data_IF_354227351468
#
_entry.id   IF_354227351468
#
_cell.length_a   1.000
_cell.length_b   1.000
_cell.length_c   1.000
_cell.angle_alpha   90.00
_cell.angle_beta   90.00
_cell.angle_gamma   90.00
#
_symmetry.space_group_name_H-M   'P 1'
#
loop_
_entity.id
_entity.type
_entity.pdbx_description
1 polymer ?
#
# COMPACT_ATOMS: atom_id res chain seq x y z
N UNK A 1 -5.97 37.18 -38.23
CA UNK A 1 -6.97 35.51 -39.33
C UNK A 1 -6.59 34.86 -40.27
N UNK A 2 -5.17 35.38 -40.95
CA UNK A 2 -4.45 35.02 -41.96
C UNK A 2 -4.09 33.82 -41.45
N UNK A 3 -3.35 33.55 -40.16
CA UNK A 3 -2.17 32.64 -39.97
C UNK A 3 -2.86 31.01 -39.79
N UNK A 4 -3.89 30.97 -39.09
CA UNK A 4 -4.64 29.37 -39.10
C UNK A 4 -5.41 28.85 -40.38
N UNK A 5 -5.27 29.84 -41.54
CA UNK A 5 -5.84 29.51 -42.85
C UNK A 5 -4.15 28.92 -43.74
N UNK A 6 -2.91 29.31 -43.25
CA UNK A 6 -1.41 28.75 -44.21
C UNK A 6 -1.93 27.26 -44.21
N UNK A 7 -1.22 26.67 -45.49
CA UNK A 7 -1.20 25.50 -45.44
C UNK A 7 0.25 24.97 -44.33
N UNK A 8 1.01 25.79 -44.10
CA UNK A 8 1.98 25.24 -42.80
C UNK A 8 1.44 24.89 -41.31
N UNK A 9 0.22 26.22 -41.03
CA UNK A 9 -0.66 25.74 -39.74
C UNK A 9 -1.41 24.55 -39.40
N UNK A 10 -1.88 24.59 -40.93
CA UNK A 10 -3.08 23.26 -40.82
C UNK A 10 -2.11 22.43 -40.97
N UNK A 11 -0.74 21.94 -41.79
CA UNK A 11 0.07 20.78 -41.44
C UNK A 11 0.14 20.39 -40.36
N UNK A 12 0.77 21.53 -39.48
CA UNK A 12 1.37 21.51 -38.02
C UNK A 12 0.82 20.80 -37.27
N UNK A 13 -0.76 21.32 -37.40
CA UNK A 13 -2.01 20.97 -36.78
C UNK A 13 -2.38 19.73 -36.41
N UNK A 14 -2.63 18.95 -38.00
CA UNK A 14 -2.75 17.91 -38.19
C UNK A 14 -1.76 16.70 -37.91
N UNK A 15 -0.44 16.95 -38.33
CA UNK A 15 0.89 16.14 -37.69
C UNK A 15 0.93 15.97 -36.38
N UNK A 16 0.49 17.24 -35.37
CA UNK A 16 0.47 17.44 -33.79
C UNK A 16 -0.59 16.57 -33.46
N UNK A 17 -1.78 16.52 -34.19
CA UNK A 17 -3.20 15.74 -33.58
C UNK A 17 -3.13 14.03 -33.58
N UNK A 18 -2.44 13.98 -34.77
CA UNK A 18 -2.41 12.59 -35.50
C UNK A 18 -0.99 11.67 -34.59
N UNK A 19 0.18 12.64 -34.43
CA UNK A 19 1.32 11.97 -33.27
C UNK A 19 0.93 12.19 -31.75
N UNK A 20 0.31 12.95 -31.36
CA UNK A 20 0.19 13.29 -29.63
C UNK A 20 -0.94 12.69 -29.13
N UNK A 21 -2.31 12.68 -29.73
CA UNK A 21 -3.55 12.22 -29.22
C UNK A 21 -3.30 10.51 -29.18
N UNK A 22 -2.99 9.96 -29.61
CA UNK A 22 -2.81 8.40 -29.45
C UNK A 22 -1.34 8.73 -28.49
N UNK A 23 -0.55 8.97 -28.57
CA UNK A 23 0.23 9.15 -27.91
C UNK A 23 0.06 9.32 -26.41
N UNK A 24 -0.51 10.68 -26.14
CA UNK A 24 -1.15 10.81 -24.81
C UNK A 24 -1.75 9.84 -24.20
N UNK A 25 -3.24 9.81 -24.91
CA UNK A 25 -4.38 8.42 -24.63
C UNK A 25 -3.33 7.52 -23.89
N UNK A 26 -2.39 6.85 -24.71
CA UNK A 26 -1.42 5.08 -24.50
C UNK A 26 -1.33 5.70 -23.16
N UNK A 27 0.07 7.07 -23.38
CA UNK A 27 0.43 6.92 -21.79
C UNK A 27 -0.09 7.34 -20.96
N UNK A 28 -1.52 7.99 -20.86
CA UNK A 28 -2.18 8.20 -19.66
C UNK A 28 -2.70 6.48 -19.54
N UNK A 29 -3.33 6.11 -20.15
CA UNK A 29 -3.96 4.69 -19.89
C UNK A 29 -2.98 3.85 -19.57
N UNK A 30 -1.68 3.53 -20.00
CA UNK A 30 -1.23 2.93 -19.51
C UNK A 30 -0.24 3.73 -17.75
N UNK A 31 -0.43 4.73 -17.50
CA UNK A 31 -0.15 5.12 -15.96
C UNK A 31 -0.93 5.24 -15.02
N UNK A 32 -2.45 5.07 -16.00
CA UNK A 32 -3.60 4.73 -15.05
C UNK A 32 -3.57 2.91 -14.33
N UNK A 33 -2.93 2.15 -15.35
CA UNK A 33 -3.47 0.91 -15.81
C UNK A 33 -2.19 0.34 -14.40
N UNK A 34 -0.87 1.29 -14.67
CA UNK A 34 -0.10 1.21 -13.48
C UNK A 34 0.07 1.17 -12.35
N UNK A 35 -0.34 2.09 -12.09
CA UNK A 35 -0.74 2.70 -10.57
C UNK A 35 -1.73 2.05 -9.98
N UNK A 36 -2.97 1.67 -10.51
CA UNK A 36 -3.90 0.76 -10.53
C UNK A 36 -3.15 -0.60 -9.88
N UNK A 37 -2.41 -1.30 -11.22
CA UNK A 37 -1.57 -2.89 -10.47
C UNK A 37 -0.47 -2.86 -9.21
N UNK A 38 0.39 -1.20 -8.91
CA UNK A 38 0.65 -1.12 -8.13
C UNK A 38 0.32 -1.09 -6.90
N UNK A 39 -0.85 0.00 -6.83
CA UNK A 39 -1.85 -0.33 -5.46
C UNK A 39 -2.15 -1.46 -5.52
N UNK A 40 -2.75 -2.08 -6.14
CA UNK A 40 -3.50 -3.69 -5.81
C UNK A 40 -2.16 -4.47 -5.33
N UNK A 41 -1.06 -4.65 -6.01
CA UNK A 41 0.16 -4.97 -5.41
C UNK A 41 0.67 -4.55 -3.48
N UNK A 42 0.65 -3.38 -3.40
CA UNK A 42 1.16 -3.30 -2.45
C UNK A 42 -0.43 -3.59 -1.49
N UNK A 43 -1.64 -3.89 -1.60
CA UNK A 43 -2.40 -3.94 -0.81
C UNK A 43 -2.74 -5.24 -0.47
N UNK A 44 -2.34 -6.44 -1.32
CA UNK A 44 -2.09 -7.51 -1.89
C UNK A 44 -1.10 -8.00 -0.20
N UNK A 45 0.61 -7.52 -0.45
CA UNK A 45 1.55 -7.76 0.52
C UNK A 45 1.17 -7.54 1.53
N UNK A 46 0.57 -6.46 1.84
CA UNK A 46 0.34 -5.26 2.92
C UNK A 46 -0.14 -6.57 4.19
N UNK A 47 -1.43 -6.94 3.34
CA UNK A 47 -2.58 -8.37 3.64
C UNK A 47 -1.81 -9.19 3.90
N UNK A 48 -0.86 -9.69 3.07
CA UNK A 48 -0.04 -11.17 3.15
C UNK A 48 0.85 -11.12 4.60
N UNK A 49 1.39 -9.92 4.33
CA UNK A 49 2.40 -9.33 5.99
C UNK A 49 1.42 -9.53 7.06
N UNK A 50 0.75 -8.81 6.93
CA UNK A 50 -0.48 -8.91 8.45
C UNK A 50 -1.00 -10.45 8.29
N UNK A 51 -1.52 -11.13 7.38
CA UNK A 51 -2.01 -12.65 7.39
C UNK A 51 -0.64 -13.74 8.15
N UNK A 52 0.61 -13.25 7.81
CA UNK A 52 1.49 -13.89 8.10
C UNK A 52 2.05 -13.96 9.36
N UNK A 53 1.87 -12.35 9.97
CA UNK A 53 2.31 -12.22 11.44
C UNK A 53 0.88 -12.72 12.62
N UNK A 54 -0.24 -12.61 11.84
CA UNK A 54 -1.25 -12.91 12.41
C UNK A 54 -1.04 -14.72 13.14
N UNK A 55 -0.69 -15.66 11.66
CA UNK A 55 -0.37 -16.74 12.38
C UNK A 55 1.02 -16.98 13.17
N UNK A 56 1.71 -16.13 13.26
CA UNK A 56 2.66 -16.76 13.60
C UNK A 56 2.60 -16.07 15.28
N UNK A 57 1.82 -15.31 15.68
CA UNK A 57 0.87 -14.64 16.66
C UNK A 57 0.16 -15.69 17.01
N UNK A 58 -0.43 -16.25 16.56
CA UNK A 58 -1.48 -17.58 16.46
C UNK A 58 -0.53 -18.88 17.33
N UNK A 59 0.32 -18.98 16.36
CA UNK A 59 1.43 -20.36 16.46
C UNK A 59 1.66 -19.92 18.53
N UNK A 60 2.29 -18.94 18.17
CA UNK A 60 2.94 -18.40 19.68
C UNK A 60 2.06 -18.94 20.82
N UNK A 61 0.89 -18.31 20.45
CA UNK A 61 -0.41 -18.37 21.60
C UNK A 61 -0.87 -19.96 22.29
N UNK A 62 -0.71 -20.54 20.83
CA UNK A 62 -1.22 -21.55 20.46
C UNK A 62 -0.09 -22.77 21.62
N UNK A 63 1.28 -22.58 21.20
CA UNK A 63 2.25 -23.06 21.32
C UNK A 63 2.59 -22.65 22.98
N UNK A 64 2.26 -21.79 23.77
CA UNK A 64 1.95 -21.56 25.26
C UNK A 64 1.03 -22.02 25.99
N UNK A 65 -0.30 -22.18 25.28
CA UNK A 65 -1.85 -22.91 25.50
C UNK A 65 -1.80 -24.42 26.02
N UNK A 66 -0.94 -25.04 24.51
CA UNK A 66 -0.80 -25.77 24.47
C UNK A 66 0.23 -26.76 25.61
N UNK A 67 1.33 -25.92 26.10
CA UNK A 67 2.21 -26.22 26.98
C UNK A 67 1.59 -26.24 28.43
N UNK A 68 0.75 -25.59 28.84
CA UNK A 68 0.31 -25.29 29.45
C UNK A 68 -1.28 -26.52 29.97
N UNK A 69 -1.42 -26.94 28.50
CA UNK A 69 -2.53 -28.17 28.87
C UNK A 69 -1.90 -29.47 28.88
N UNK A 70 -0.40 -29.86 28.01
CA UNK A 70 0.30 -30.74 28.59
C UNK A 70 0.74 -30.94 30.19
N UNK A 71 0.98 -29.61 30.74
CA UNK A 71 1.50 -29.64 32.59
C UNK A 71 0.35 -29.89 33.01
N UNK A 72 -1.06 -29.42 32.98
CA UNK A 72 -1.70 -29.82 33.68
C UNK A 72 -1.98 -31.29 33.35
N UNK A 73 -2.05 -32.26 31.95
CA UNK A 73 -2.22 -33.14 32.28
C UNK A 73 -1.35 -34.57 33.17
N UNK A 74 -0.18 -33.76 32.81
CA UNK A 74 0.97 -34.27 33.28
C UNK A 74 1.45 -34.59 34.42
N UNK A 75 0.67 -33.83 35.27
CA UNK A 75 0.72 -33.64 36.70
C UNK A 75 -0.67 -34.32 37.71
N UNK A 76 -1.03 -35.13 37.94
CA UNK A 76 -2.46 -35.12 38.39
C UNK A 76 -2.89 -34.64 39.55
N UNK A 77 -1.86 -33.59 40.72
CA UNK A 77 -1.61 -33.03 41.47
C UNK A 77 -2.43 -31.38 41.35
N UNK A 78 -2.50 -31.21 40.00
CA UNK A 78 -3.83 -30.03 39.61
C UNK A 78 -5.08 -30.48 39.89
N UNK A 79 -5.45 -31.93 39.61
CA UNK A 79 -6.53 -32.24 39.30
C UNK A 79 -7.05 -32.51 41.38
N UNK A 80 -6.11 -33.14 41.84
CA UNK A 80 -6.39 -33.56 43.08
C UNK A 80 -6.56 -32.40 44.35
N UNK A 81 -5.71 -30.96 43.38
CA UNK A 81 -5.69 -29.84 44.23
C UNK A 81 -4.75 -30.00 45.69
N UNK A 82 -3.83 -30.52 44.94
CA UNK A 82 -2.76 -30.63 46.38
C UNK A 82 -2.07 -29.87 46.39
N UNK A 83 -1.92 -28.62 47.21
CA UNK A 83 -1.31 -27.33 47.12
C UNK A 83 0.08 -27.56 46.91
N UNK A 84 0.88 -28.42 48.08
CA UNK A 84 2.01 -28.61 48.18
C UNK A 84 2.85 -28.66 46.82
N UNK A 85 2.22 -30.35 46.71
CA UNK A 85 2.69 -30.57 45.04
C UNK A 85 2.91 -30.04 44.06
N UNK A 86 1.68 -29.05 43.75
CA UNK A 86 0.88 -27.88 42.61
C UNK A 86 2.20 -26.88 43.02
N UNK A 87 2.44 -26.20 44.37
CA UNK A 87 3.75 -25.22 44.38
C UNK A 87 4.67 -25.55 43.99
N UNK A 88 5.35 -26.77 44.37
CA UNK A 88 6.76 -27.14 43.52
C UNK A 88 6.75 -27.24 42.00
N UNK A 89 5.91 -28.06 41.38
CA UNK A 89 5.70 -28.02 40.15
C UNK A 89 5.63 -26.93 39.78
N UNK A 90 4.62 -25.68 39.71
CA UNK A 90 4.74 -24.17 39.42
C UNK A 90 6.11 -23.50 39.02
N UNK A 91 6.75 -24.09 40.54
CA UNK A 91 7.79 -23.06 40.82
C UNK A 91 9.15 -23.10 39.66
N UNK A 92 9.02 -24.91 39.43
CA UNK A 92 9.95 -25.03 38.19
C UNK A 92 9.57 -24.29 37.19
N UNK A 93 8.52 -24.46 36.70
CA UNK A 93 8.03 -24.40 35.12
C UNK A 93 8.57 -23.10 35.20
N UNK A 94 8.23 -22.33 36.39
CA UNK A 94 8.26 -20.17 36.38
C UNK A 94 10.08 -20.63 36.27
N UNK A 95 10.81 -20.86 37.02
CA UNK A 95 12.49 -20.93 36.83
C UNK A 95 12.76 -20.99 34.95
N UNK A 96 12.29 -22.14 34.70
CA UNK A 96 12.70 -22.30 32.94
C UNK A 96 12.21 -21.32 31.72
N UNK A 97 10.81 -21.05 32.20
CA UNK A 97 10.38 -20.29 30.86
C UNK A 97 10.69 -18.60 31.35
N UNK A 98 11.47 -17.79 30.60
CA UNK A 98 11.85 -16.32 31.01
C UNK A 98 10.28 -15.33 30.67
N UNK A 99 9.55 -16.02 29.35
CA UNK A 99 8.55 -15.11 29.53
C UNK A 99 7.36 -15.63 30.24
N UNK A 100 7.34 -16.11 31.22
CA UNK A 100 6.16 -16.39 32.09
C UNK A 100 6.87 -15.74 33.16
N UNK A 101 5.64 -14.93 33.46
CA UNK A 101 6.12 -14.09 34.80
C UNK A 101 5.84 -14.24 36.28
N UNK A 102 4.72 -15.09 36.16
CA UNK A 102 3.68 -16.00 36.82
C UNK A 102 2.72 -17.35 36.34
N UNK A 103 3.19 -18.31 36.70
CA UNK A 103 1.97 -19.68 37.11
C UNK A 103 1.42 -19.65 37.94
N UNK A 104 -0.10 -19.71 38.27
CA UNK A 104 -0.54 -20.17 39.40
C UNK A 104 -2.18 -20.58 38.96
N UNK A 105 -2.59 -21.50 40.31
CA UNK A 105 -3.70 -22.15 39.74
C UNK A 105 -4.83 -21.45 41.18
N UNK A 106 -6.25 -21.54 40.35
CA UNK A 106 -7.09 -20.92 41.27
C UNK A 106 -8.18 -21.94 41.10
N UNK A 107 -8.86 -22.42 42.58
CA UNK A 107 -10.38 -22.78 42.39
C UNK A 107 -11.67 -22.66 41.59
N UNK A 108 -12.68 -23.32 41.70
CA UNK A 108 -13.75 -23.00 41.14
C UNK A 108 -14.70 -22.09 41.00
N UNK A 109 -14.23 -21.43 42.38
CA UNK A 109 -14.67 -20.08 42.81
C UNK A 109 -13.92 -18.75 42.43
N UNK A 110 -12.73 -19.11 42.23
CA UNK A 110 -11.71 -18.28 41.70
C UNK A 110 -11.24 -17.66 42.73
N UNK A 111 -10.59 -18.14 43.76
CA UNK A 111 -9.85 -18.13 44.59
C UNK A 111 -8.44 -18.35 44.38
N UNK A 112 -7.00 -17.41 43.99
CA UNK A 112 -6.08 -18.30 43.86
C UNK A 112 -5.38 -18.89 44.83
N UNK A 113 -5.18 -20.24 45.00
CA UNK A 113 -4.75 -21.04 45.57
C UNK A 113 -3.02 -20.98 45.67
N UNK A 114 -2.43 -20.79 44.88
CA UNK A 114 -1.16 -21.07 44.46
C UNK A 114 -0.85 -19.65 44.29
N UNK A 115 0.39 -19.04 45.07
CA UNK A 115 0.97 -18.32 44.57
C UNK A 115 2.14 -18.04 45.52
N UNK A 116 3.53 -17.35 45.39
CA UNK A 116 4.82 -17.11 46.08
C UNK A 116 4.20 -15.98 46.81
N UNK A 117 2.81 -15.20 46.37
CA UNK A 117 2.23 -13.86 46.95
C UNK A 117 1.22 -13.93 47.53
N UNK A 118 1.26 -13.29 48.61
CA UNK A 118 0.32 -13.02 49.94
C UNK A 118 -0.78 -12.49 49.25
N UNK A 119 -1.92 -13.03 48.97
CA UNK A 119 -3.71 -12.73 48.66
C UNK A 119 -3.54 -11.31 47.28
N UNK A 120 -3.82 -12.15 46.34
CA UNK A 120 -3.91 -11.80 45.15
C UNK A 120 -5.91 -11.84 45.29
N UNK A 121 -6.34 -10.82 44.65
CA UNK A 121 -7.92 -10.28 44.51
C UNK A 121 -8.53 -11.60 43.66
N UNK A 122 -9.90 -11.96 44.21
CA UNK A 122 -10.34 -12.86 43.26
C UNK A 122 -10.43 -12.55 41.69
N UNK A 123 -10.32 -13.60 41.53
CA UNK A 123 -10.60 -13.38 39.66
C UNK A 123 -11.71 -14.28 38.97
N UNK A 124 -12.51 -14.37 40.11
CA UNK A 124 -13.97 -15.25 39.37
C UNK A 124 -14.41 -14.37 38.72
N UNK A 125 -14.65 -12.82 38.46
CA UNK A 125 -14.98 -11.88 37.38
C UNK A 125 -14.06 -11.78 35.95
N UNK A 126 -12.98 -12.45 36.07
CA UNK A 126 -12.22 -12.15 35.56
C UNK A 126 -12.39 -12.59 34.13
N UNK A 127 -12.83 -12.45 32.80
CA UNK A 127 -13.37 -12.49 31.50
C UNK A 127 -12.66 -13.74 31.17
N UNK A 128 -11.02 -14.29 31.20
CA UNK A 128 -10.81 -15.41 30.86
C UNK A 128 -11.21 -16.67 31.92
N UNK A 129 -11.29 -16.39 32.97
CA UNK A 129 -11.81 -17.29 33.92
C UNK A 129 -13.38 -17.53 33.88
N UNK A 130 -14.32 -16.89 33.27
CA UNK A 130 -15.60 -16.91 33.55
C UNK A 130 -15.52 -17.82 31.82
N UNK A 131 -14.50 -17.53 30.52
CA UNK A 131 -14.86 -18.29 29.64
C UNK A 131 -14.44 -19.61 29.79
N UNK A 132 -13.11 -19.74 30.59
CA UNK A 132 -12.71 -21.20 30.70
C UNK A 132 -13.49 -21.73 31.79
N UNK A 133 -14.38 -21.52 32.52
CA UNK A 133 -15.39 -22.08 33.42
C UNK A 133 -16.49 -22.67 32.99
N UNK A 134 -17.25 -21.43 31.81
CA UNK A 134 -18.32 -22.25 31.27
C UNK A 134 -18.09 -23.05 29.75
N UNK A 135 -16.92 -22.70 29.65
CA UNK A 135 -17.06 -23.83 27.87
C UNK A 135 -16.04 -24.94 28.11
N UNK A 136 -15.36 -24.62 29.20
CA UNK A 136 -14.09 -26.05 29.31
C UNK A 136 -13.61 -25.90 28.86
N UNK A 137 -12.79 -25.16 28.23
CA UNK A 137 -11.50 -25.00 27.15
C UNK A 137 -10.85 -24.09 27.42
N UNK A 138 -9.43 -24.00 27.00
CA UNK A 138 -8.38 -22.92 27.90
C UNK A 138 -9.01 -21.23 26.70
N UNK A 139 -8.58 -20.33 27.70
CA UNK A 139 -8.90 -18.99 27.73
C UNK A 139 -7.68 -18.04 27.75
N UNK A 140 -7.79 -16.46 26.64
CA UNK A 140 -6.77 -15.75 26.99
C UNK A 140 -7.52 -15.02 26.95
N UNK A 141 -6.57 -13.76 27.95
CA UNK A 141 -6.90 -12.60 28.45
C UNK A 141 -7.19 -11.45 27.34
N UNK A 142 -7.99 -10.01 27.75
CA UNK A 142 -6.98 -9.29 26.55
C UNK A 142 -5.75 -8.85 27.48
N UNK A 143 -5.02 -7.46 27.29
CA UNK A 143 -4.12 -7.02 28.25
C UNK A 143 -4.45 -6.55 29.36
N UNK A 144 -3.62 -6.99 30.45
CA UNK A 144 -4.04 -6.56 31.70
C UNK A 144 -2.69 -6.20 32.34
N UNK A 145 -2.76 -5.34 33.76
CA UNK A 145 -1.42 -4.89 34.29
C UNK A 145 -1.68 -6.58 35.66
N UNK A 146 -0.16 -6.62 35.46
CA UNK A 146 -0.09 -7.63 36.91
C UNK A 146 -0.17 -6.52 38.57
N UNK A 147 -0.46 -7.91 39.10
CA UNK A 147 -1.34 -7.38 40.21
C UNK A 147 0.19 -7.66 41.12
N UNK A 148 1.60 -8.22 40.57
CA UNK A 148 2.70 -8.41 40.94
C UNK A 148 3.82 -7.77 41.18
N UNK A 149 3.82 -7.32 39.79
CA UNK A 149 4.97 -5.90 39.13
C UNK A 149 4.45 -5.40 38.61
N UNK A 150 3.38 -4.89 38.16
CA UNK A 150 2.90 -3.55 37.25
C UNK A 150 3.25 -3.78 36.09
N UNK A 151 3.64 -4.79 35.60
CA UNK A 151 3.94 -5.11 34.54
C UNK A 151 3.12 -5.89 33.48
N UNK A 152 2.74 -5.24 31.98
CA UNK A 152 1.52 -5.25 31.33
C UNK A 152 1.68 -7.28 30.79
N UNK A 153 0.57 -7.94 31.14
CA UNK A 153 0.90 -9.51 30.90
C UNK A 153 -0.62 -9.66 29.78
N UNK A 154 -0.39 -11.19 29.33
CA UNK A 154 -1.70 -11.53 28.65
C UNK A 154 -1.82 -13.09 30.06
N UNK A 155 -2.97 -13.32 30.36
CA UNK A 155 -3.35 -14.84 30.89
C UNK A 155 -4.18 -15.42 29.97
N UNK A 156 -2.98 -16.29 30.19
CA UNK A 156 -3.12 -18.04 29.36
C UNK A 156 -4.25 -19.52 30.33
N UNK A 157 -5.55 -19.24 30.54
CA UNK A 157 -6.17 -20.14 31.36
C UNK A 157 -6.49 -21.34 30.87
N UNK A 158 -6.39 -22.28 31.51
CA UNK A 158 -6.45 -23.74 31.17
C UNK A 158 -7.16 -24.04 32.38
N UNK A 159 -8.62 -25.47 32.08
CA UNK A 159 -9.56 -25.40 32.85
C UNK A 159 -9.05 -26.76 33.49
N UNK A 160 -9.36 -26.53 34.96
CA UNK A 160 -8.76 -28.36 35.54
C UNK A 160 -10.25 -28.65 35.70
N UNK A 161 -9.99 -30.12 35.18
CA UNK A 161 -11.46 -31.00 35.06
C UNK A 161 -11.12 -32.36 35.72
N UNK A 162 -12.37 -32.45 36.57
CA UNK A 162 -12.21 -33.86 37.30
C UNK A 162 -12.15 -34.85 36.49
N UNK A 163 -12.23 -36.12 36.72
CA UNK A 163 -12.71 -37.24 35.75
C UNK A 163 -13.93 -37.02 35.18
N UNK A 164 -15.10 -36.71 35.93
CA UNK A 164 -16.71 -36.56 35.40
C UNK A 164 -16.81 -35.47 34.18
N UNK A 165 -15.88 -34.52 34.12
CA UNK A 165 -15.49 -33.60 33.28
C UNK A 165 -16.32 -32.20 34.10
N UNK A 166 -16.46 -32.10 35.65
CA UNK A 166 -16.99 -30.71 36.01
C UNK A 166 -15.51 -30.01 36.73
N UNK A 167 -16.23 -28.92 36.37
CA UNK A 167 -14.97 -27.72 36.39
C UNK A 167 -14.62 -27.29 38.12
N UNK A 168 -13.04 -27.53 38.09
CA UNK A 168 -12.17 -27.57 39.47
C UNK A 168 -11.87 -26.51 40.00
N UNK A 169 -11.40 -25.58 38.93
CA UNK A 169 -10.88 -24.19 38.70
C UNK A 169 -9.85 -23.97 37.19
N UNK A 170 -8.71 -23.12 37.61
CA UNK A 170 -7.91 -22.90 36.43
C UNK A 170 -6.38 -23.00 36.83
N UNK A 171 -5.58 -23.76 35.94
CA UNK A 171 -4.31 -23.32 36.13
C UNK A 171 -4.33 -22.53 34.75
N UNK A 172 -3.57 -21.12 35.42
CA UNK A 172 -2.88 -20.03 34.48
C UNK A 172 -1.79 -19.63 34.43
N UNK A 173 -1.05 -19.17 33.74
CA UNK A 173 0.33 -18.62 33.05
C UNK A 173 -0.14 -17.05 32.84
N UNK A 174 0.35 -16.18 32.88
CA UNK A 174 0.83 -14.79 32.82
C UNK A 174 2.20 -14.63 31.92
N UNK A 175 2.15 -14.26 31.16
CA UNK A 175 3.30 -14.40 30.42
C UNK A 175 3.11 -12.91 29.86
N UNK A 176 4.15 -12.19 29.72
CA UNK A 176 4.54 -10.57 29.78
C UNK A 176 4.51 -10.04 27.92
N UNK A 177 3.94 -9.06 28.34
CA UNK A 177 3.32 -8.80 26.59
C UNK A 177 5.12 -8.25 26.27
N UNK A 178 5.86 -8.30 26.70
CA UNK A 178 7.09 -7.60 25.84
C UNK A 178 7.71 -9.04 25.24
N UNK A 179 7.44 -9.96 25.80
CA UNK A 179 7.82 -11.28 24.98
C UNK A 179 7.32 -11.42 23.46
N UNK A 180 6.10 -10.77 23.08
CA UNK A 180 5.78 -10.29 21.78
C UNK A 180 6.93 -9.74 20.82
N UNK A 181 7.69 -8.75 22.05
CA UNK A 181 8.66 -7.87 20.55
C UNK A 181 9.47 -8.65 19.45
N UNK A 182 10.03 -9.89 19.96
CA UNK A 182 10.76 -10.89 19.24
C UNK A 182 10.08 -11.69 18.01
N UNK A 183 8.50 -11.22 18.50
CA UNK A 183 7.77 -11.74 17.53
C UNK A 183 7.05 -10.65 15.88
N UNK A 184 6.18 -9.71 16.63
CA UNK A 184 5.75 -8.67 15.62
C UNK A 184 6.51 -7.57 16.18
N UNK A 185 7.51 -7.18 16.98
CA UNK A 185 8.64 -6.11 17.16
C UNK A 185 9.21 -5.55 16.11
N UNK A 186 10.23 -6.95 15.26
CA UNK A 186 10.92 -6.83 14.35
C UNK A 186 10.06 -6.63 13.17
N UNK A 187 8.97 -6.37 12.63
CA UNK A 187 8.32 -6.29 11.74
C UNK A 187 8.97 -5.08 11.21
N UNK A 188 9.40 -4.97 10.29
CA UNK A 188 9.74 -3.52 9.03
C UNK A 188 9.13 -3.37 8.12
N UNK A 189 7.78 -2.51 7.34
CA UNK A 189 7.59 -1.67 6.83
C UNK A 189 7.84 -0.32 5.71
N UNK A 190 8.55 -0.55 4.70
CA UNK A 190 9.08 0.41 4.21
C UNK A 190 10.37 0.70 4.96
N UNK A 191 10.94 2.31 5.38
CA UNK A 191 11.38 2.36 6.32
C UNK A 191 10.99 2.96 7.29
N UNK A 192 10.22 3.08 7.82
CA UNK A 192 9.97 3.49 9.22
C UNK A 192 8.28 2.23 9.73
N UNK A 193 7.57 2.33 8.90
CA UNK A 193 6.70 0.97 9.47
C UNK A 193 6.80 0.28 10.01
N UNK A 194 5.72 -0.23 10.66
CA UNK A 194 5.74 -1.31 12.19
C UNK A 194 4.67 -1.69 12.27
N UNK A 195 4.16 -2.81 12.96
CA UNK A 195 3.42 -3.37 13.40
C UNK A 195 3.16 -3.71 14.87
N UNK A 196 2.02 -3.80 14.93
CA UNK A 196 1.14 -4.09 16.10
C UNK A 196 0.09 -4.62 16.30
N UNK A 197 -0.49 -4.88 17.92
CA UNK A 197 -1.40 -5.91 17.61
C UNK A 197 -2.45 -5.26 19.12
N UNK A 198 -3.51 -5.06 18.37
CA UNK A 198 -4.85 -4.55 19.27
C UNK A 198 -6.06 -6.15 19.42
N UNK A 199 -6.63 -6.36 20.97
CA UNK A 199 -7.63 -6.38 21.26
C UNK A 199 -9.18 -5.88 20.14
N UNK A 200 -10.20 -7.12 19.75
CA UNK A 200 -11.49 -7.22 19.64
C UNK A 200 -11.95 -5.74 20.16
N UNK A 201 -12.23 -5.61 21.21
CA UNK A 201 -12.31 -4.45 22.00
C UNK A 201 -11.86 -2.67 21.46
N UNK A 202 -10.42 -2.67 21.26
CA UNK A 202 -9.49 -1.62 20.45
C UNK A 202 -8.84 -1.33 21.43
N UNK A 203 -8.53 -2.24 22.62
CA UNK A 203 -6.79 -2.40 23.47
C UNK A 203 -5.74 -2.41 22.74
N UNK A 204 -5.00 -1.72 23.01
CA UNK A 204 -3.19 -2.16 22.29
C UNK A 204 -2.48 -2.97 23.25
N UNK A 205 -2.70 -4.55 22.71
CA UNK A 205 -1.67 -5.06 23.09
C UNK A 205 -0.36 -4.87 22.94
N UNK A 206 0.22 -5.15 22.42
CA UNK A 206 1.43 -4.56 22.10
C UNK A 206 1.87 -3.78 21.15
N UNK A 207 2.33 -2.46 21.19
CA UNK A 207 2.90 -1.23 20.42
C UNK A 207 4.53 -1.00 20.24
N UNK A 208 5.14 -0.84 19.26
CA UNK A 208 6.65 -0.26 19.13
C UNK A 208 6.64 0.68 20.46
N UNK A 209 5.67 1.70 20.51
CA UNK A 209 5.67 3.09 21.69
C UNK A 209 5.28 2.27 22.72
N UNK A 210 5.98 1.61 23.92
CA UNK A 210 5.36 1.00 24.99
C UNK A 210 4.66 2.29 25.56
N UNK A 211 4.59 3.54 25.46
CA UNK A 211 3.24 4.36 26.26
C UNK A 211 1.93 3.72 25.56
N UNK A 212 1.87 3.29 24.19
CA UNK A 212 0.22 3.03 23.89
C UNK A 212 -0.15 1.63 24.03
N UNK A 213 0.87 1.01 24.21
CA UNK A 213 0.16 -0.55 24.78
C UNK A 213 -0.39 -0.30 26.17
N UNK A 214 -1.54 -1.19 26.16
CA UNK A 214 -2.78 -1.11 27.69
C UNK A 214 -3.49 -0.19 27.60
N UNK A 215 -3.66 0.84 26.49
CA UNK A 215 -4.31 1.81 26.57
C UNK A 215 -5.25 1.53 24.80
N UNK A 216 -6.60 2.20 24.84
CA UNK A 216 -7.35 1.82 23.86
C UNK A 216 -6.96 3.12 22.78
N UNK A 217 -6.96 2.34 21.58
CA UNK A 217 -6.83 3.10 20.41
C UNK A 217 -7.31 4.41 20.40
N UNK A 218 -8.26 5.09 20.33
CA UNK A 218 -9.20 5.88 20.47
C UNK A 218 -8.53 7.17 21.82
N UNK A 219 -7.69 6.46 22.23
CA UNK A 219 -6.65 7.76 22.80
C UNK A 219 -5.77 8.30 22.40
N UNK A 220 -5.66 7.76 20.94
CA UNK A 220 -4.23 7.97 20.31
C UNK A 220 -4.90 8.76 19.11
N UNK A 221 -5.95 9.26 18.87
CA UNK A 221 -6.62 9.59 17.46
C UNK A 221 -7.74 10.56 18.06
N UNK A 222 -8.45 11.62 17.32
CA UNK A 222 -9.09 12.60 17.53
C UNK A 222 -9.91 12.55 15.91
N UNK A 223 -9.36 11.86 15.00
CA UNK A 223 -9.77 11.97 13.74
C UNK A 223 -10.79 10.88 14.03
N UNK A 224 -12.34 11.65 13.46
CA UNK A 224 -13.74 10.88 13.09
C UNK A 224 -13.36 9.60 12.09
N UNK A 225 -12.78 9.84 11.10
CA UNK A 225 -12.73 9.18 10.02
C UNK A 225 -11.83 7.89 10.25
N UNK A 226 -10.27 8.25 11.02
CA UNK A 226 -10.10 7.13 11.62
C UNK A 226 -10.76 6.24 12.64
N UNK A 227 -11.00 6.75 13.05
CA UNK A 227 -12.23 5.55 14.15
C UNK A 227 -13.42 5.28 13.42
N UNK A 228 -13.71 5.58 12.65
CA UNK A 228 -15.17 4.71 11.80
C UNK A 228 -14.05 4.25 11.06
N UNK A 229 -13.01 3.89 10.01
CA UNK A 229 -12.17 2.92 9.78
C UNK A 229 -12.00 1.76 10.61
N UNK A 230 -11.28 1.91 11.80
CA UNK A 230 -10.93 1.30 12.52
C UNK A 230 -12.63 0.58 13.17
N UNK A 231 -13.44 0.91 13.90
CA UNK A 231 -14.48 0.48 14.16
C UNK A 231 -15.26 -0.42 13.17
N UNK A 232 -15.74 0.33 12.16
CA UNK A 232 -16.40 -0.50 11.16
C UNK A 232 -15.73 -1.11 10.14
N UNK A 233 -14.72 -1.64 10.08
CA UNK A 233 -13.33 -2.18 9.43
C UNK A 233 -12.26 -3.20 9.81
N UNK A 234 -11.60 -2.55 10.99
CA UNK A 234 -10.58 -3.22 11.60
C UNK A 234 -10.89 -4.25 12.85
N UNK A 235 -12.19 -3.42 13.41
CA UNK A 235 -12.78 -4.73 14.57
C UNK A 235 -13.48 -5.63 14.19
N UNK A 236 -14.05 -5.42 13.23
CA UNK A 236 -15.20 -6.36 12.50
C UNK A 236 -14.62 -7.32 11.43
N UNK A 237 -14.09 -6.93 10.23
CA UNK A 237 -13.63 -7.91 9.12
C UNK A 237 -11.87 -8.64 10.12
N UNK A 238 -12.03 -9.80 9.18
CA UNK A 238 -10.68 -10.68 9.51
C UNK A 238 -9.47 -10.05 8.68
N UNK A 239 -9.63 -9.64 7.63
CA UNK A 239 -8.74 -9.35 6.81
C UNK A 239 -8.78 -7.79 5.95
N UNK A 240 -8.26 -6.77 6.05
CA UNK A 240 -8.79 -6.12 4.63
C UNK A 240 -7.17 -4.80 4.60
N UNK A 241 -7.10 -4.08 3.92
CA UNK A 241 -6.48 -3.07 3.82
C UNK A 241 -7.14 -1.34 3.89
N UNK A 242 -6.23 -0.82 4.70
CA UNK A 242 -6.74 0.51 5.46
C UNK A 242 -6.02 1.49 4.96
N UNK A 243 -6.02 2.92 4.61
CA UNK A 243 -5.57 4.26 4.80
C UNK A 243 -6.65 5.30 6.06
N UNK A 244 -5.80 5.35 6.33
CA UNK A 244 -5.75 6.30 7.50
C UNK A 244 -5.14 7.61 7.78
N UNK A 245 -5.23 8.70 8.63
CA UNK A 245 -4.49 9.89 8.89
C UNK A 245 -4.00 9.79 10.88
N UNK A 246 -2.89 10.03 10.70
CA UNK A 246 -2.66 10.37 12.18
C UNK A 246 -2.89 11.74 12.70
N UNK A 247 -3.18 12.04 13.97
CA UNK A 247 -3.39 13.63 14.74
C UNK A 247 -2.35 14.46 14.09
N UNK A 248 -1.17 14.36 13.51
CA UNK A 248 -0.11 14.88 13.18
C UNK A 248 -0.10 15.26 12.15
N UNK A 249 -1.45 14.55 10.84
CA UNK A 249 -1.72 14.88 9.59
C UNK A 249 -0.67 14.20 8.89
N UNK A 250 0.02 13.38 9.67
CA UNK A 250 0.51 12.11 8.34
C UNK A 250 -0.43 11.03 8.06
N UNK A 251 -0.40 10.88 6.53
CA UNK A 251 -0.93 9.84 6.04
C UNK A 251 -0.42 8.20 6.40
N UNK A 252 -1.24 8.10 6.61
CA UNK A 252 -0.89 6.31 7.04
C UNK A 252 -1.65 5.33 6.26
N UNK A 253 -0.84 4.51 5.51
CA UNK A 253 -1.63 3.35 4.77
C UNK A 253 -1.49 2.31 5.80
N UNK A 254 -1.77 1.18 5.71
CA UNK A 254 -1.58 -0.80 6.70
C UNK A 254 -2.91 -1.54 6.39
N UNK A 255 -2.15 -2.50 6.81
CA UNK A 255 -3.51 -3.55 6.76
C UNK A 255 -3.42 -4.35 7.64
N UNK A 256 -4.52 -5.10 7.93
CA UNK A 256 -4.76 -6.02 9.34
C UNK A 256 -5.27 -7.54 9.21
N UNK A 257 -4.73 -8.41 9.78
CA UNK A 257 -5.53 -9.60 9.94
C UNK A 257 -5.90 -10.39 11.03
N UNK A 258 -6.73 -11.47 11.57
CA UNK A 258 -7.17 -11.91 12.83
C UNK A 258 -6.32 -13.16 13.13
N UNK A 259 -5.71 -12.47 14.30
CA UNK A 259 -5.33 -13.81 15.02
C UNK A 259 -6.43 -15.27 15.26
N UNK A 260 -6.75 -16.50 14.82
CA UNK A 260 -8.16 -17.30 14.67
C UNK A 260 -8.54 -17.44 16.42
N UNK A 261 -7.49 -17.86 16.94
CA UNK A 261 -7.79 -18.25 18.34
C UNK A 261 -8.22 -17.25 19.35
N UNK A 262 -7.57 -16.01 19.29
CA UNK A 262 -7.90 -15.32 20.18
C UNK A 262 -8.94 -13.73 19.48
N UNK A 263 -9.22 -13.51 18.26
CA UNK A 263 -9.82 -12.50 17.69
C UNK A 263 -8.86 -11.25 17.62
N UNK A 264 -7.80 -10.78 17.74
CA UNK A 264 -6.92 -10.12 18.03
C UNK A 264 -6.51 -9.38 16.72
N UNK A 265 -6.54 -8.56 16.14
CA UNK A 265 -5.94 -8.14 15.43
C UNK A 265 -4.60 -7.46 15.04
N UNK A 266 -3.76 -7.98 14.14
CA UNK A 266 -2.50 -7.67 13.89
C UNK A 266 -2.70 -6.70 12.61
N UNK A 267 -2.17 -5.27 12.73
CA UNK A 267 -2.15 -4.21 12.35
C UNK A 267 -0.64 -4.02 11.80
N UNK A 268 -0.31 -4.23 10.35
CA UNK A 268 0.98 -3.41 9.61
C UNK A 268 0.50 -2.20 9.15
N UNK A 269 1.36 -1.43 9.48
CA UNK A 269 1.49 0.07 8.98
C UNK A 269 2.71 0.83 8.47
N UNK A 270 2.13 1.90 7.92
CA UNK A 270 3.36 2.61 7.46
C UNK A 270 3.02 3.81 6.62
N UNK A 271 4.09 5.15 6.84
CA UNK A 271 3.71 6.47 5.80
C UNK A 271 3.21 5.95 4.55
N UNK A 272 1.98 6.77 4.01
CA UNK A 272 1.84 6.37 2.67
C UNK A 272 2.72 7.08 1.34
N UNK A 273 3.68 7.97 2.13
CA UNK A 273 4.78 8.57 1.02
C UNK A 273 6.11 7.91 1.24
N UNK A 274 6.05 6.78 2.21
CA UNK A 274 7.31 5.81 1.77
C UNK A 274 6.95 4.25 1.20
N UNK A 275 5.59 4.42 1.33
CA UNK A 275 5.04 2.85 0.59
C UNK A 275 4.68 2.90 -0.59
N UNK A 276 4.68 4.27 -1.24
CA UNK A 276 3.96 4.66 -2.87
C UNK A 276 5.69 5.45 -3.48
N UNK A 277 6.92 5.67 -2.37
CA UNK A 277 7.91 6.49 -2.86
C UNK A 277 8.62 6.26 -4.23
N UNK A 278 7.90 4.69 -4.48
CA UNK A 278 8.96 4.08 -5.63
C UNK A 278 8.00 4.27 -6.65
N UNK A 279 6.67 4.50 -6.87
CA UNK A 279 5.90 4.62 -7.61
C UNK A 279 5.21 6.02 -8.12
N UNK A 280 5.70 7.03 -7.01
CA UNK A 280 5.65 8.56 -7.71
C UNK A 280 6.79 8.68 -8.16
N UNK A 281 8.30 8.29 -7.91
CA UNK A 281 9.07 8.64 -8.86
C UNK A 281 8.98 8.16 -10.29
N UNK A 282 8.13 6.78 -10.19
CA UNK A 282 8.20 5.95 -11.59
C UNK A 282 7.42 6.88 -12.57
N UNK A 283 6.34 7.60 -11.89
CA UNK A 283 5.25 9.06 -12.47
C UNK A 283 6.26 9.84 -12.80
N UNK A 284 6.85 10.17 -12.17
CA UNK A 284 7.84 11.81 -12.47
C UNK A 284 8.66 11.47 -13.90
N UNK A 285 9.54 10.56 -13.63
CA UNK A 285 10.10 10.00 -14.94
C UNK A 285 9.00 9.67 -16.04
N UNK A 286 8.10 9.14 -16.01
CA UNK A 286 7.30 9.03 -17.25
C UNK A 286 6.48 10.37 -17.46
N UNK A 287 5.92 11.16 -16.69
CA UNK A 287 5.96 12.75 -16.95
C UNK A 287 6.76 13.02 -18.07
N UNK A 288 8.02 13.22 -17.55
CA UNK A 288 9.10 13.69 -18.21
C UNK A 288 9.65 13.16 -19.24
N UNK A 289 9.54 11.99 -19.52
CA UNK A 289 9.82 11.46 -20.70
C UNK A 289 8.68 11.64 -21.93
N UNK A 290 7.66 11.72 -21.57
CA UNK A 290 6.43 12.47 -22.42
C UNK A 290 6.33 13.49 -22.42
N UNK A 291 6.98 14.77 -21.78
CA UNK A 291 7.13 15.50 -22.01
C UNK A 291 8.33 16.14 -23.29
N UNK A 292 9.47 15.25 -22.86
CA UNK A 292 10.79 15.35 -24.60
C UNK A 292 9.83 14.88 -25.68
N UNK A 293 9.34 13.67 -25.51
CA UNK A 293 8.04 13.23 -27.02
C UNK A 293 7.54 14.09 -27.26
N UNK A 294 6.66 14.75 -26.25
CA UNK A 294 5.99 16.08 -26.92
C UNK A 294 7.00 16.34 -27.85
N UNK A 295 7.77 17.60 -27.22
CA UNK A 295 9.04 18.66 -28.04
C UNK A 295 9.26 17.84 -28.86
N UNK A 296 9.71 17.29 -29.22
CA UNK A 296 10.35 16.20 -30.19
C UNK A 296 9.29 16.22 -31.46
N UNK A 297 7.66 15.79 -31.39
CA UNK A 297 6.47 15.48 -32.31
C UNK A 297 6.69 17.48 -32.20
N UNK A 298 6.75 17.88 -31.84
CA UNK A 298 6.40 19.45 -32.28
C UNK A 298 7.34 19.64 -33.29
N UNK A 299 9.41 19.92 -32.42
CA UNK A 299 10.12 20.00 -33.61
C UNK A 299 9.77 19.10 -34.95
N UNK A 300 9.89 18.08 -35.20
CA UNK A 300 9.35 17.02 -36.11
C UNK A 300 8.66 17.74 -37.07
N UNK A 301 7.38 18.21 -36.58
CA UNK A 301 6.22 18.52 -37.21
C UNK A 301 6.31 20.06 -37.92
N UNK A 302 6.86 21.01 -37.36
CA UNK A 302 7.51 21.77 -37.67
C UNK A 302 8.47 22.06 -38.59
N UNK A 303 9.19 20.98 -39.04
CA UNK A 303 10.67 20.53 -39.72
C UNK A 303 9.99 20.28 -40.97
N UNK A 304 8.68 19.53 -40.73
CA UNK A 304 8.00 18.52 -41.87
C UNK A 304 7.09 19.51 -42.69
N UNK A 305 5.99 20.35 -41.76
CA UNK A 305 5.56 21.35 -42.34
C UNK A 305 6.14 22.49 -43.42
N UNK A 306 7.49 22.43 -42.85
CA UNK A 306 8.08 23.50 -43.32
C UNK A 306 9.36 23.09 -44.45
N UNK A 307 9.17 22.21 -44.42
CA UNK A 307 9.63 21.23 -45.85
C UNK A 307 8.36 21.01 -47.35
N UNK A 308 7.27 20.88 -46.63
CA UNK A 308 6.24 20.65 -47.88
C UNK A 308 5.99 22.58 -47.77
N UNK A 309 5.63 22.69 -46.98
CA UNK A 309 4.51 24.60 -47.18
C UNK A 309 5.45 25.40 -48.45
N UNK A 310 6.72 25.41 -47.80
CA UNK A 310 7.20 26.03 -48.18
C UNK A 310 7.63 26.10 -49.80
N UNK A 311 8.11 25.69 -50.42
CA UNK A 311 8.15 25.34 -51.98
C UNK A 311 6.64 25.62 -52.74
N UNK A 312 6.07 24.75 -51.70
CA UNK A 312 4.49 25.08 -52.23
C UNK A 312 4.29 26.73 -52.42
N UNK A 313 4.52 27.71 -51.28
CA UNK A 313 4.22 28.87 -51.55
C UNK A 313 4.77 29.39 -52.35
N UNK A 314 6.36 29.23 -53.23
CA UNK A 314 7.26 29.84 -53.98
C UNK A 314 6.58 29.05 -55.26
N UNK A 315 6.04 27.81 -55.57
CA UNK A 315 5.14 27.90 -56.62
C UNK A 315 4.22 28.54 -57.46
N UNK A 316 3.68 28.63 -55.82
CA UNK A 316 2.15 29.69 -56.32
C UNK A 316 2.81 30.90 -55.98
N UNK A 317 3.36 31.79 -55.39
CA UNK A 317 4.06 33.11 -55.73
C UNK A 317 4.51 33.17 -57.08
N UNK A 318 5.19 32.21 -57.89
CA UNK A 318 5.71 32.38 -58.84
C UNK A 318 4.97 32.68 -59.88
N UNK A 319 3.82 31.84 -59.98
CA UNK A 319 2.58 31.49 -60.47
C UNK A 319 1.74 33.18 -60.89
N UNK A 320 1.54 33.59 -59.93
CA UNK A 320 1.05 34.80 -59.27
C UNK A 320 1.91 35.82 -60.36
N UNK A 321 3.26 35.63 -60.34
CA UNK A 321 4.20 36.63 -60.76
C UNK A 321 3.50 36.64 -62.20
N UNK A 322 3.72 35.48 -63.17
CA UNK A 322 3.69 35.40 -63.96
C UNK A 322 2.13 35.27 -64.54
N UNK A 323 0.83 35.23 -63.53
CA UNK A 323 -0.57 36.20 -64.04
C UNK A 323 -0.35 37.48 -63.91
N UNK A 324 0.40 38.55 -63.77
CA UNK A 324 0.80 39.53 -63.11
C UNK A 324 1.63 40.28 -64.85
N UNK A 325 2.06 39.14 -65.53
CA UNK A 325 2.51 39.55 -66.95
C UNK A 325 3.91 39.80 -66.80
N UNK A 326 4.90 39.08 -65.55
CA UNK A 326 5.85 39.70 -65.29
C UNK A 326 6.60 37.99 -65.51
N UNK A 327 7.18 38.57 -66.57
CA UNK A 327 8.19 36.95 -66.82
C UNK A 327 9.63 36.86 -66.70
N UNK A 328 10.20 37.60 -66.27
CA UNK A 328 11.24 38.53 -65.75
C UNK A 328 12.16 37.45 -64.26
N UNK A 329 11.41 36.48 -63.54
CA UNK A 329 11.57 35.74 -62.77
C UNK A 329 11.71 34.81 -62.98
N UNK A 330 13.12 33.82 -62.43
CA UNK A 330 12.84 32.32 -62.23
C UNK A 330 12.84 31.61 -60.67
N UNK A 331 12.51 30.61 -61.00
CA UNK A 331 12.66 29.16 -60.01
C UNK A 331 13.53 29.32 -59.67
N UNK A 332 13.55 29.27 -58.19
CA UNK A 332 15.13 28.97 -57.33
C UNK A 332 15.47 27.07 -57.76
N UNK A 333 17.11 26.99 -58.65
CA UNK A 333 17.02 25.97 -59.03
C UNK A 333 17.48 24.83 -57.77
N UNK A 334 17.61 25.20 -56.64
CA UNK A 334 17.56 23.83 -55.51
C UNK A 334 16.06 23.18 -55.46
N UNK A 335 15.12 24.10 -55.84
CA UNK A 335 13.64 22.68 -55.52
C UNK A 335 13.66 22.66 -56.78
N UNK A 336 14.16 22.83 -57.86
CA UNK A 336 14.04 22.08 -59.31
C UNK A 336 14.77 20.94 -59.35
N UNK A 337 15.85 20.41 -58.22
CA UNK A 337 16.81 19.22 -58.01
C UNK A 337 15.97 18.71 -57.30
N UNK A 338 15.08 18.63 -56.17
CA UNK A 338 13.92 18.12 -55.67
C UNK A 338 13.42 16.74 -56.52
N UNK A 339 13.71 15.24 -55.67
CA UNK A 339 13.27 14.07 -56.99
C UNK A 339 12.09 13.42 -56.13
N UNK A 340 11.02 14.37 -55.69
CA UNK A 340 9.71 14.52 -54.85
C UNK A 340 8.68 14.53 -56.21
N UNK A 341 7.57 15.16 -55.75
CA UNK A 341 6.52 15.38 -55.88
C UNK A 341 6.17 17.05 -56.06
N UNK A 342 6.92 17.64 -55.02
CA UNK A 342 7.25 18.85 -55.15
C UNK A 342 8.24 19.44 -55.89
N UNK A 343 9.63 18.31 -56.10
CA UNK A 343 10.20 18.56 -57.62
C UNK A 343 9.70 18.73 -58.93
N UNK A 344 8.73 17.73 -58.90
CA UNK A 344 8.53 17.76 -60.49
C UNK A 344 7.23 18.74 -60.62
N UNK A 345 6.38 19.46 -59.45
CA UNK A 345 5.27 20.41 -59.41
C UNK A 345 6.66 21.88 -59.89
N UNK A 346 7.67 21.73 -59.49
CA UNK A 346 8.65 23.50 -59.76
C UNK A 346 8.97 22.87 -61.27
N UNK A 347 9.63 21.72 -61.90
CA UNK A 347 10.05 21.55 -63.02
C UNK A 347 8.81 22.15 -63.99
N UNK A 348 7.32 21.52 -63.81
CA UNK A 348 6.01 21.55 -64.36
C UNK A 348 6.03 23.39 -64.64
N UNK A 349 6.09 24.08 -63.65
CA UNK A 349 5.73 25.14 -63.69
C UNK A 349 7.01 25.99 -64.10
N UNK A 350 8.04 25.48 -64.23
CA UNK A 350 9.01 26.15 -64.69
C UNK A 350 9.09 25.57 -66.59
N UNK A 351 9.11 24.46 -66.65
CA UNK A 351 8.37 24.50 -68.48
C UNK A 351 7.23 25.46 -68.38
N UNK A 352 6.15 25.95 -68.23
CA UNK A 352 5.26 26.58 -68.40
C UNK A 352 6.04 28.30 -68.58
N UNK A 353 6.32 28.61 -67.83
CA UNK A 353 7.25 29.80 -67.59
C UNK A 353 7.95 29.92 -69.18
N UNK A 354 8.82 28.85 -69.59
CA UNK A 354 9.32 29.05 -70.53
C UNK A 354 9.12 28.92 -71.52
N UNK A 355 7.65 28.00 -71.80
CA UNK A 355 7.23 28.08 -72.73
C UNK A 355 6.23 29.17 -73.31
N UNK A 356 5.93 30.17 -72.32
CA UNK A 356 4.86 31.52 -71.95
C UNK A 356 5.85 32.43 -72.60
N UNK A 357 7.01 32.39 -72.29
CA UNK A 357 8.22 33.49 -72.40
C UNK A 357 8.36 33.27 -73.91
N UNK A 358 8.70 31.76 -74.43
CA UNK A 358 9.40 31.39 -75.80
C UNK A 358 7.46 32.42 -77.10
N UNK A 359 6.59 32.18 -76.35
CA UNK A 359 5.51 32.42 -76.82
C UNK A 359 5.59 34.08 -77.64
N UNK A 360 5.79 34.87 -76.17
CA UNK A 360 5.63 36.07 -76.05
C UNK A 360 7.18 36.44 -77.24
N UNK A 361 8.33 36.23 -77.10
CA UNK A 361 9.45 36.46 -78.07
C UNK A 361 9.24 36.32 -79.51
N UNK A 362 8.52 35.22 -79.98
CA UNK A 362 7.96 34.55 -81.18
C UNK A 362 7.34 36.19 -81.68
N UNK A 363 6.30 36.37 -81.00
CA UNK A 363 5.37 37.65 -81.75
C UNK A 363 5.97 38.96 -81.18
N UNK A 364 6.64 38.99 -80.49
CA UNK A 364 7.78 40.45 -80.78
C UNK A 364 8.51 40.35 -81.96
N UNK A 365 9.06 38.77 -82.72
CA UNK A 365 9.79 39.07 -83.38
C UNK A 365 8.95 38.43 -85.08
N UNK A 366 8.11 38.66 -85.02
CA UNK A 366 7.06 38.45 -86.13
C UNK A 366 6.47 40.34 -86.30
N UNK A 367 6.39 40.82 -85.57
CA UNK A 367 6.27 42.33 -85.82
C UNK A 367 7.64 43.26 -85.88
#
# INVERSE_FOLDING_TARGET
>A
MRFFNSLKFRLILILLSVALIPLLMLASFQLSQYMTEITQSIKTQEIEIASSNAKIIDNWINSKTLHLVELNKAHPEFSEMDMKKTMNTLKIVNQVEQEVETSLVADKDGNCMIDNYTSRPNMADQAHFIMAKETKKPAISDIMESEKSGSRIIAIAVPILDKAGNFLGIIQSNVLVKALESNIGTVKIAESGFAYLMSNTGNIIFHREWQRTGKNYKQFTTDENTINIFDQNVLVNDSDFIQYDEDDGTKMVGAYATVPTTGWKVIVTAPSNEVYQHAEKAKLISIFLIIIATVLVAVISVIVANRISKPIRIAAGHLNTLAKADFTKDLPNSLMKRQDEIGDLMKSVNVMSKSIRNVINGVINET
#
